data_IF_966916635860
#
_entry.id   IF_966916635860
#
_cell.length_a   1.000
_cell.length_b   1.000
_cell.length_c   1.000
_cell.angle_alpha   90.00
_cell.angle_beta   90.00
_cell.angle_gamma   90.00
#
_symmetry.space_group_name_H-M   'P 1'
#
loop_
_entity.id
_entity.type
_entity.pdbx_description
1 polymer ?
#
# COMPACT_ATOMS: atom_id res chain seq x y z
N UNK A 1 -39.47 -8.58 -17.38
CA UNK A 1 -37.97 -6.90 -17.13
C UNK A 1 -37.63 -6.31 -16.07
N UNK A 2 -36.37 -6.25 -15.81
CA UNK A 2 -35.62 -5.69 -15.10
C UNK A 2 -34.96 -4.99 -15.53
N UNK A 3 -35.83 -3.31 -15.03
CA UNK A 3 -35.27 -2.35 -14.81
C UNK A 3 -33.99 -2.27 -14.12
N UNK A 4 -33.08 -2.08 -14.77
CA UNK A 4 -31.92 -1.74 -14.37
C UNK A 4 -31.68 -0.28 -14.19
N UNK A 5 -32.05 0.46 -12.72
CA UNK A 5 -32.65 1.61 -11.99
C UNK A 5 -31.22 2.00 -11.52
N UNK A 6 -29.88 2.03 -12.44
CA UNK A 6 -28.47 2.32 -12.23
C UNK A 6 -29.14 3.67 -11.15
N UNK A 7 -28.98 3.82 -9.89
CA UNK A 7 -29.05 5.78 -9.56
C UNK A 7 -27.98 6.30 -10.62
N UNK A 8 -28.28 7.36 -11.41
CA UNK A 8 -27.72 8.59 -11.57
C UNK A 8 -27.16 9.25 -10.21
N UNK A 9 -26.24 9.02 -9.45
CA UNK A 9 -25.72 10.21 -8.51
C UNK A 9 -24.47 10.26 -8.41
N UNK A 10 -23.96 10.76 -9.59
CA UNK A 10 -22.71 11.72 -9.85
C UNK A 10 -22.97 13.15 -9.12
N UNK A 11 -23.71 13.59 -8.12
CA UNK A 11 -23.73 14.55 -7.45
C UNK A 11 -22.89 14.56 -5.97
N UNK A 12 -22.22 15.60 -6.55
CA UNK A 12 -20.97 15.83 -5.67
C UNK A 12 -19.70 14.85 -5.53
N UNK A 13 -19.07 14.97 -6.62
CA UNK A 13 -17.36 14.80 -6.95
C UNK A 13 -17.12 16.10 -5.31
N UNK A 14 -16.79 15.27 -4.66
CA UNK A 14 -15.56 16.05 -3.18
C UNK A 14 -15.02 17.13 -4.19
N UNK A 15 -15.30 18.61 -3.46
CA UNK A 15 -13.94 19.51 -3.88
C UNK A 15 -13.07 19.25 -3.56
N UNK A 16 -12.34 17.91 -3.56
CA UNK A 16 -10.82 18.13 -3.41
C UNK A 16 -10.38 18.95 -3.94
N UNK A 17 -9.81 19.93 -4.24
CA UNK A 17 -8.65 20.61 -5.05
C UNK A 17 -7.39 19.63 -5.05
N UNK A 18 -7.94 18.24 -5.47
CA UNK A 18 -6.74 17.83 -6.27
C UNK A 18 -6.16 19.20 -7.60
N UNK A 19 -4.89 19.59 -8.11
CA UNK A 19 -4.72 19.86 -9.06
C UNK A 19 -4.56 18.88 -10.38
N UNK A 20 -4.64 18.96 -11.00
CA UNK A 20 -4.64 18.59 -12.42
C UNK A 20 -3.39 17.51 -12.41
N UNK A 21 -2.14 18.03 -12.38
CA UNK A 21 -0.82 16.88 -12.24
C UNK A 21 -1.24 15.58 -11.48
N UNK A 22 -2.16 15.43 -9.99
CA UNK A 22 -2.02 14.78 -9.01
C UNK A 22 -3.16 13.82 -9.60
N UNK A 23 -4.20 14.63 -10.51
CA UNK A 23 -5.15 13.43 -10.43
C UNK A 23 -4.64 12.75 -11.77
N UNK A 24 -3.92 13.65 -12.91
CA UNK A 24 -3.25 12.32 -13.87
C UNK A 24 -2.39 11.34 -13.43
N UNK A 25 -1.63 11.80 -12.11
CA UNK A 25 -1.49 11.12 -11.09
C UNK A 25 -1.73 9.60 -10.75
N UNK A 26 -2.90 9.72 -10.11
CA UNK A 26 -3.74 8.76 -9.77
C UNK A 26 -4.31 7.75 -11.03
N UNK A 27 -4.77 8.48 -12.07
CA UNK A 27 -5.48 7.88 -12.99
C UNK A 27 -4.46 7.14 -13.96
N UNK A 28 -2.99 7.17 -14.37
CA UNK A 28 -1.92 6.22 -14.67
C UNK A 28 -1.62 5.29 -13.84
N UNK A 29 -1.09 6.35 -13.07
CA UNK A 29 -0.58 5.09 -11.66
C UNK A 29 -0.85 4.30 -10.82
N UNK A 30 -2.46 4.61 -10.19
CA UNK A 30 -3.13 4.60 -8.78
C UNK A 30 -2.97 3.14 -8.19
N UNK A 31 -3.61 2.33 -9.32
CA UNK A 31 -4.06 1.21 -8.70
C UNK A 31 -2.65 0.15 -8.83
N UNK A 32 -1.48 0.33 -9.28
CA UNK A 32 -0.13 -0.32 -9.59
C UNK A 32 1.02 0.67 -9.09
N UNK A 33 0.84 1.53 -8.65
CA UNK A 33 1.68 2.49 -7.84
C UNK A 33 2.85 1.38 -7.10
N UNK A 34 3.80 0.84 -7.61
CA UNK A 34 4.55 0.07 -6.84
C UNK A 34 6.06 1.20 -6.95
N UNK A 35 6.25 2.09 -5.72
CA UNK A 35 7.18 3.01 -5.53
C UNK A 35 8.60 2.23 -6.16
N UNK A 36 9.21 2.78 -7.07
CA UNK A 36 10.39 2.39 -7.55
C UNK A 36 11.37 2.63 -6.62
N UNK A 37 12.05 1.25 -6.50
CA UNK A 37 13.62 1.67 -5.03
C UNK A 37 13.21 2.85 -4.62
N UNK A 38 12.77 3.06 -3.36
CA UNK A 38 12.83 3.67 -2.41
C UNK A 38 14.24 4.27 -1.87
N UNK A 39 15.41 2.93 -1.42
CA UNK A 39 16.63 3.39 -0.93
C UNK A 39 16.76 4.73 -1.46
N UNK A 40 16.83 5.68 -2.36
CA UNK A 40 17.66 7.23 -3.04
C UNK A 40 16.60 7.71 -2.12
N UNK A 41 15.57 7.77 -1.32
CA UNK A 41 14.62 8.51 -0.61
C UNK A 41 14.58 8.72 1.19
N UNK A 42 16.02 7.78 1.33
CA UNK A 42 16.46 7.48 2.84
C UNK A 42 17.81 7.38 2.69
N UNK A 43 18.49 8.14 4.29
CA UNK A 43 19.99 8.39 4.34
C UNK A 43 20.23 6.77 4.53
N UNK A 44 21.57 6.52 4.28
CA UNK A 44 22.00 5.51 3.89
C UNK A 44 22.37 4.43 5.06
N UNK A 45 22.08 5.46 6.58
CA UNK A 45 21.85 5.02 7.83
C UNK A 45 20.50 4.13 7.83
N UNK A 46 19.94 4.93 7.04
CA UNK A 46 17.90 4.56 7.58
C UNK A 46 18.28 3.06 6.46
N UNK A 47 18.67 2.92 5.19
CA UNK A 47 18.38 1.93 4.11
C UNK A 47 19.49 0.76 5.25
N UNK A 48 20.67 0.95 5.77
CA UNK A 48 21.52 -0.11 6.57
C UNK A 48 20.36 -0.98 7.31
N UNK A 49 19.95 0.14 8.43
CA UNK A 49 19.01 -0.43 9.35
C UNK A 49 17.92 -1.20 8.99
N UNK A 50 17.50 -0.69 7.23
CA UNK A 50 16.09 -1.51 7.05
C UNK A 50 16.36 -2.94 6.70
N UNK A 51 17.70 -2.88 5.87
CA UNK A 51 18.39 -4.17 5.75
C UNK A 51 18.81 -5.05 6.82
N UNK A 52 18.97 -4.55 8.03
CA UNK A 52 19.48 -5.30 9.28
C UNK A 52 18.04 -5.65 9.24
N UNK A 53 16.87 -4.97 9.65
CA UNK A 53 15.84 -5.75 9.87
C UNK A 53 14.93 -6.54 9.28
N UNK A 54 15.12 -5.98 7.82
CA UNK A 54 14.37 -7.59 6.60
C UNK A 54 15.36 -8.65 6.95
N UNK A 55 16.84 -8.42 6.94
CA UNK A 55 17.62 -9.83 7.18
C UNK A 55 17.63 -10.50 8.38
N UNK A 56 17.01 -9.86 9.11
CA UNK A 56 16.59 -10.62 10.90
C UNK A 56 15.11 -11.46 10.96
N UNK A 57 14.32 -10.64 9.82
CA UNK A 57 12.73 -10.69 9.78
C UNK A 57 12.78 -12.26 9.04
N UNK A 58 13.47 -12.52 7.87
CA UNK A 58 14.05 -13.40 7.07
C UNK A 58 14.42 -14.22 7.72
N UNK A 59 15.72 -14.43 8.29
CA UNK A 59 15.90 -15.61 8.68
C UNK A 59 15.40 -15.99 10.08
N UNK A 60 14.76 -15.41 10.76
CA UNK A 60 13.60 -15.61 11.91
C UNK A 60 12.92 -16.59 11.34
N UNK A 61 12.18 -16.52 10.06
CA UNK A 61 11.16 -17.41 9.56
C UNK A 61 11.91 -18.62 9.27
N UNK A 62 12.82 -18.27 8.03
CA UNK A 62 14.09 -19.59 7.89
C UNK A 62 14.19 -20.76 8.54
N UNK A 63 15.09 -20.10 9.25
CA UNK A 63 15.66 -20.76 11.22
C UNK A 63 14.50 -21.59 11.62
N UNK A 64 12.90 -20.77 11.88
CA UNK A 64 12.03 -21.47 12.65
C UNK A 64 11.73 -22.52 12.13
N UNK A 65 11.49 -22.52 10.51
CA UNK A 65 11.07 -23.70 9.98
C UNK A 65 12.24 -24.66 9.48
N UNK A 66 13.27 -24.19 9.36
CA UNK A 66 14.27 -25.54 9.59
C UNK A 66 14.70 -25.86 10.46
N UNK A 67 14.64 -25.57 11.79
CA UNK A 67 15.17 -25.87 13.32
C UNK A 67 13.43 -27.31 13.71
N UNK A 68 12.26 -26.78 13.10
CA UNK A 68 10.94 -27.09 13.51
C UNK A 68 10.97 -28.65 12.57
N UNK A 69 10.93 -28.07 11.43
CA UNK A 69 10.29 -29.30 10.35
C UNK A 69 11.42 -30.11 10.20
N UNK A 70 12.93 -29.77 9.94
CA UNK A 70 14.04 -30.65 9.34
C UNK A 70 15.17 -30.62 10.04
N UNK A 71 14.84 -30.37 11.62
CA UNK A 71 15.98 -30.89 12.73
C UNK A 71 17.18 -29.85 12.28
N UNK A 72 17.48 -28.99 11.87
CA UNK A 72 18.60 -28.41 11.72
C UNK A 72 19.00 -27.73 13.12
N UNK A 73 20.25 -27.75 13.07
CA UNK A 73 20.75 -27.36 13.77
C UNK A 73 21.05 -25.33 13.84
N UNK A 74 20.26 -24.35 14.44
CA UNK A 74 21.63 -22.85 13.99
C UNK A 74 22.11 -23.04 14.23
N UNK A 75 23.25 -23.48 14.73
CA UNK A 75 24.61 -23.55 14.54
C UNK A 75 25.08 -24.29 13.05
N UNK A 76 24.23 -24.90 11.77
CA UNK A 76 24.43 -25.27 10.69
C UNK A 76 25.62 -24.50 10.41
N UNK A 77 26.68 -24.80 9.10
CA UNK A 77 27.13 -24.14 8.30
C UNK A 77 26.38 -23.33 7.42
N UNK A 78 25.44 -24.37 6.96
CA UNK A 78 24.57 -24.02 5.84
C UNK A 78 23.53 -22.45 5.98
N UNK A 79 23.12 -22.57 7.42
CA UNK A 79 22.25 -21.49 7.67
C UNK A 79 23.24 -20.14 7.81
N UNK A 80 24.21 -20.46 8.23
CA UNK A 80 25.07 -19.20 8.04
C UNK A 80 25.92 -19.31 6.88
N UNK A 81 26.23 -19.46 5.76
CA UNK A 81 26.42 -19.07 4.58
C UNK A 81 25.28 -18.39 3.65
N UNK A 82 24.28 -19.35 3.61
CA UNK A 82 22.82 -18.18 3.47
C UNK A 82 22.46 -17.28 3.95
N UNK A 83 23.17 -16.86 5.60
CA UNK A 83 22.61 -15.84 5.85
C UNK A 83 23.65 -14.71 5.42
N UNK A 84 24.77 -15.03 4.90
CA UNK A 84 25.48 -14.16 4.60
C UNK A 84 25.23 -14.02 2.98
N UNK A 85 24.82 -14.77 2.19
CA UNK A 85 24.73 -14.73 1.00
C UNK A 85 23.15 -13.50 0.76
N UNK A 86 22.48 -13.77 1.87
CA UNK A 86 20.78 -12.95 1.89
C UNK A 86 21.49 -11.56 1.78
N UNK A 87 22.55 -11.29 3.66
CA UNK A 87 22.88 -10.03 3.61
C UNK A 87 23.42 -8.74 2.54
N UNK A 88 24.29 -9.94 2.09
CA UNK A 88 24.46 -9.47 0.03
C UNK A 88 23.79 -9.11 -0.91
N UNK A 89 22.72 -9.95 -0.69
CA UNK A 89 22.01 -9.53 -1.50
C UNK A 89 21.17 -8.35 -1.55
N UNK A 90 20.64 -8.14 -0.23
CA UNK A 90 19.93 -7.42 0.06
C UNK A 90 20.48 -6.30 0.46
N UNK A 91 22.27 -6.01 0.65
CA UNK A 91 22.97 -4.87 0.24
C UNK A 91 22.73 -4.41 -1.25
N UNK A 92 23.03 -5.45 -1.71
CA UNK A 92 23.41 -4.98 -3.51
C UNK A 92 21.92 -4.66 -3.97
N UNK A 93 20.56 -5.01 -3.92
CA UNK A 93 19.38 -4.48 -4.02
C UNK A 93 19.03 -2.94 -3.20
N UNK A 94 19.06 -2.94 -2.27
CA UNK A 94 18.86 -1.52 -1.11
C UNK A 94 20.32 -0.74 -1.78
N UNK A 95 21.21 -0.61 -1.70
CA UNK A 95 22.64 -0.14 -1.81
C UNK A 95 22.95 0.17 -2.92
N UNK A 96 22.47 -0.42 -4.22
CA UNK A 96 23.06 -0.03 -5.32
C UNK A 96 22.78 1.26 -6.04
N UNK A 97 23.44 2.06 -6.60
CA UNK A 97 23.13 3.78 -6.81
C UNK A 97 22.54 3.62 -7.88
N UNK A 98 21.50 4.07 -7.64
CA UNK A 98 20.52 5.02 -8.57
C UNK A 98 20.46 5.85 -9.43
N UNK A 99 20.90 5.66 -11.01
CA UNK A 99 20.68 7.18 -11.75
C UNK A 99 20.47 7.96 -11.73
N UNK A 100 20.88 9.14 -11.78
CA UNK A 100 20.40 10.37 -11.17
C UNK A 100 18.94 10.89 -11.02
N UNK A 101 18.60 10.53 -12.96
CA UNK A 101 17.13 10.76 -13.77
C UNK A 101 16.41 9.78 -12.40
N UNK A 102 16.33 8.48 -12.29
CA UNK A 102 15.42 7.43 -11.33
C UNK A 102 15.27 8.08 -9.90
N UNK A 103 16.28 8.67 -9.41
CA UNK A 103 16.14 9.37 -7.97
C UNK A 103 15.55 10.68 -7.85
N UNK A 104 16.04 11.58 -8.75
CA UNK A 104 14.95 12.63 -9.58
C UNK A 104 13.36 12.31 -9.22
N UNK A 105 13.11 11.05 -10.35
CA UNK A 105 11.87 10.86 -10.76
C UNK A 105 10.65 10.45 -8.99
N UNK A 106 11.74 9.14 -8.32
CA UNK A 106 11.04 8.33 -7.42
C UNK A 106 10.80 9.97 -6.33
N UNK A 107 12.15 11.02 -6.22
CA UNK A 107 11.44 11.96 -5.53
C UNK A 107 10.17 12.77 -5.57
N UNK A 108 10.22 13.16 -7.39
CA UNK A 108 9.44 13.95 -7.16
C UNK A 108 7.87 13.01 -6.96
N UNK A 109 7.51 11.67 -7.36
CA UNK A 109 6.42 11.06 -7.21
C UNK A 109 6.36 10.66 -5.61
N UNK A 110 7.26 10.77 -5.09
CA UNK A 110 6.96 10.63 -3.65
C UNK A 110 6.40 11.74 -2.97
N UNK A 111 7.05 13.25 -3.28
CA UNK A 111 6.12 14.60 -2.85
C UNK A 111 4.76 14.78 -3.19
N UNK A 112 4.44 14.23 -4.84
CA UNK A 112 3.05 14.08 -4.97
C UNK A 112 2.36 13.13 -4.19
N UNK A 113 2.51 11.65 -4.10
CA UNK A 113 2.41 11.07 -3.21
C UNK A 113 1.71 11.14 -1.74
N UNK A 114 3.24 11.74 -1.17
CA UNK A 114 2.52 12.65 0.00
C UNK A 114 1.26 13.66 0.09
N UNK A 115 2.06 14.66 -0.82
CA UNK A 115 0.65 15.59 -1.15
C UNK A 115 -0.98 15.46 -1.23
N UNK A 116 -1.12 14.06 -1.85
CA UNK A 116 -2.45 13.50 -2.46
C UNK A 116 -2.68 12.97 -0.52
N UNK A 117 -1.57 12.45 -0.30
CA UNK A 117 -2.52 11.62 0.86
C UNK A 117 -2.63 13.19 2.29
N UNK A 118 -1.83 13.83 2.42
CA UNK A 118 -2.11 14.95 2.85
C UNK A 118 -3.41 15.55 2.68
N UNK A 119 -3.84 15.98 1.63
CA UNK A 119 -5.00 16.44 0.86
C UNK A 119 -6.18 15.30 1.45
N UNK A 120 -6.30 14.02 1.09
CA UNK A 120 -7.05 13.35 1.83
C UNK A 120 -7.47 13.49 3.01
N UNK A 121 -6.38 12.91 3.99
CA UNK A 121 -6.39 12.73 5.68
C UNK A 121 -7.13 14.38 5.76
N UNK A 122 -6.58 15.53 5.32
CA UNK A 122 -6.95 17.16 5.94
C UNK A 122 -8.68 16.69 5.57
N UNK A 123 -9.23 16.59 4.45
CA UNK A 123 -10.45 16.24 4.30
C UNK A 123 -11.40 15.22 4.65
N UNK A 124 -10.86 14.01 5.43
CA UNK A 124 -11.25 12.84 5.79
C UNK A 124 -11.87 12.55 4.58
N UNK A 125 -11.43 12.19 3.35
CA UNK A 125 -11.75 11.37 1.96
C UNK A 125 -10.93 10.20 2.08
N UNK A 126 -11.98 9.47 1.56
CA UNK A 126 -11.29 7.94 1.35
C UNK A 126 -11.29 8.04 -0.56
N UNK A 127 -9.99 7.54 -0.35
CA UNK A 127 -9.57 6.93 -2.21
C UNK A 127 -9.97 5.22 -1.80
N UNK A 128 -11.44 5.11 -3.16
CA UNK A 128 -11.69 3.50 -2.86
C UNK A 128 -11.75 3.14 -4.44
N UNK A 129 -10.80 1.73 -4.70
CA UNK A 129 -10.71 1.14 -5.96
C UNK A 129 -12.46 0.71 -5.96
N UNK A 130 -13.05 0.90 -7.35
CA UNK A 130 -14.61 0.20 -7.87
C UNK A 130 -14.02 -0.80 -8.46
N UNK A 131 -15.17 -1.81 -8.07
CA UNK A 131 -15.42 -2.88 -8.64
C UNK A 131 -15.89 -3.19 -10.18
N UNK A 132 -16.28 -2.11 -10.81
CA UNK A 132 -16.57 -1.68 -12.38
C UNK A 132 -15.38 -1.22 -13.46
N UNK A 133 -14.34 -0.67 -12.37
CA UNK A 133 -13.27 0.26 -13.59
C UNK A 133 -12.44 0.56 -12.86
N UNK A 134 -11.28 0.92 -13.59
CA UNK A 134 -9.65 1.20 -13.29
C UNK A 134 -10.00 2.83 -13.00
N UNK A 135 -11.19 3.13 -12.49
CA UNK A 135 -11.47 4.96 -12.09
C UNK A 135 -11.61 4.60 -10.32
N UNK A 136 -10.91 5.54 -9.65
CA UNK A 136 -10.84 5.37 -8.29
C UNK A 136 -12.45 6.66 -7.98
N UNK A 137 -13.35 5.95 -7.14
CA UNK A 137 -13.57 6.30 -6.37
C UNK A 137 -12.91 7.72 -4.83
N UNK A 138 -13.27 8.98 -5.17
CA UNK A 138 -12.93 9.90 -3.92
C UNK A 138 -14.21 10.56 -3.33
N UNK A 139 -14.67 9.80 -1.89
CA UNK A 139 -16.03 10.49 -1.13
C UNK A 139 -15.64 10.40 0.11
N UNK A 140 -16.43 11.56 0.95
CA UNK A 140 -15.47 12.09 2.45
C UNK A 140 -16.46 10.01 3.45
N UNK A 141 -15.42 10.14 4.16
CA UNK A 141 -16.20 9.41 5.17
C UNK A 141 -17.59 8.84 5.45
N UNK A 142 -17.90 10.39 6.01
CA UNK A 142 -19.25 10.47 6.01
C UNK A 142 -20.43 10.06 5.28
N UNK A 143 -19.95 10.30 4.04
CA UNK A 143 -21.12 9.86 2.66
C UNK A 143 -21.10 8.41 2.50
N UNK A 144 -20.05 7.81 2.62
CA UNK A 144 -19.69 6.32 2.72
C UNK A 144 -20.26 5.59 3.59
N UNK A 145 -20.39 5.85 4.74
CA UNK A 145 -21.33 5.76 6.26
C UNK A 145 -22.63 5.71 5.53
N UNK A 146 -23.40 7.09 5.38
CA UNK A 146 -24.43 7.16 4.73
C UNK A 146 -24.67 6.76 3.66
N UNK A 147 -24.12 6.14 2.64
CA UNK A 147 -24.29 5.35 1.60
C UNK A 147 -24.56 3.55 2.20
N UNK A 148 -23.65 3.17 3.02
CA UNK A 148 -23.88 2.19 3.81
C UNK A 148 -25.27 1.82 4.34
N UNK A 149 -25.57 2.67 5.00
CA UNK A 149 -26.50 2.74 5.96
C UNK A 149 -27.85 3.14 5.00
N UNK A 150 -27.97 3.38 4.07
CA UNK A 150 -28.99 3.99 2.74
C UNK A 150 -29.12 2.41 2.48
N UNK A 151 -27.87 1.91 1.92
CA UNK A 151 -27.91 0.35 1.20
C UNK A 151 -28.58 -0.70 2.20
N UNK A 152 -28.27 -0.69 3.61
CA UNK A 152 -28.57 -1.18 4.45
C UNK A 152 -30.18 -1.77 4.66
N UNK A 153 -30.70 -0.67 5.02
CA UNK A 153 -31.84 -0.30 5.04
C UNK A 153 -32.76 -0.70 3.74
N UNK A 154 -32.26 -0.41 2.36
CA UNK A 154 -33.17 -0.41 1.13
C UNK A 154 -33.16 -2.55 0.95
N UNK A 155 -31.95 -2.86 1.50
CA UNK A 155 -31.77 -4.31 1.21
C UNK A 155 -32.09 -5.37 2.45
N UNK A 156 -31.55 -4.76 3.20
CA UNK A 156 -31.49 -6.06 4.58
C UNK A 156 -30.59 -6.95 4.57
N UNK A 157 -29.45 -6.35 3.58
CA UNK A 157 -28.54 -7.17 3.51
C UNK A 157 -27.55 -7.39 4.68
N UNK A 158 -27.66 -6.57 5.29
CA UNK A 158 -26.47 -6.87 6.78
C UNK A 158 -27.74 -7.04 8.37
N UNK A 159 -27.02 -7.82 8.78
CA UNK A 159 -27.68 -8.30 10.77
C UNK A 159 -26.63 -7.90 11.31
N UNK A 160 -26.80 -6.66 11.92
CA UNK A 160 -26.54 -6.37 13.60
C UNK A 160 -25.89 -7.43 14.25
N UNK A 161 -24.57 -7.77 14.64
CA UNK A 161 -24.34 -8.53 15.56
C UNK A 161 -23.90 -8.02 16.75
N UNK A 162 -25.16 -8.73 18.23
CA UNK A 162 -25.03 -7.66 18.98
C UNK A 162 -23.93 -8.01 19.95
N UNK A 163 -22.74 -8.47 19.65
CA UNK A 163 -21.15 -8.19 20.24
C UNK A 163 -20.13 -8.95 19.17
N UNK A 164 -19.20 -8.41 19.06
CA UNK A 164 -17.86 -8.68 18.20
C UNK A 164 -18.10 -10.09 18.27
N UNK A 165 -18.10 -10.99 17.50
CA UNK A 165 -17.95 -12.89 17.57
C UNK A 165 -16.09 -12.96 17.40
N UNK A 166 -15.24 -11.76 17.76
CA UNK A 166 -13.81 -12.13 17.91
C UNK A 166 -12.98 -11.40 19.34
#
# INVERSE_FOLDING_TARGET
>A
QIVDVYPQIIVDVPKISLNRIQLDYLSKSGPNYIRSNQSSLHSYKHQEKHVQEEHTNIMNVITRYLTREHHIPLTATIIRKFSQQLETSLHQQYMIPLSYLNIYRTRKEFKLMKSIQHRLKKGNYILRETDKSVIFHIGNSVDYEKKAEAYRQKTGAYIELDSNPL
#
